data_IF_917409889769
#
_entry.id   IF_917409889769
#
_cell.length_a   1.000
_cell.length_b   1.000
_cell.length_c   1.000
_cell.angle_alpha   90.00
_cell.angle_beta   90.00
_cell.angle_gamma   90.00
#
_symmetry.space_group_name_H-M   'P 1'
#
loop_
_entity.id
_entity.type
_entity.pdbx_description
1 polymer ?
#
# COMPACT_ATOMS: atom_id res chain seq x y z
N UNK A 1 -6.06 -2.26 -6.42
CA UNK A 1 -5.63 -2.05 -5.63
C UNK A 1 -5.02 -0.60 -5.07
N UNK A 2 -4.75 0.19 -5.84
CA UNK A 2 -4.79 1.70 -5.81
C UNK A 2 -5.97 2.56 -5.35
N UNK A 3 -6.92 2.31 -5.41
CA UNK A 3 -8.25 2.61 -5.45
C UNK A 3 -8.85 1.79 -3.89
N UNK A 4 -8.47 0.98 -4.22
CA UNK A 4 -8.93 0.48 -2.69
C UNK A 4 -8.23 1.33 -1.10
N UNK A 5 -6.48 1.55 -1.91
CA UNK A 5 -6.06 2.02 -0.57
C UNK A 5 -6.53 4.05 -0.26
N UNK A 6 -7.34 4.59 -1.57
CA UNK A 6 -7.67 5.80 -1.68
C UNK A 6 -9.18 5.70 -0.22
N UNK A 7 -9.98 4.51 -0.59
CA UNK A 7 -11.02 4.32 0.51
C UNK A 7 -10.62 3.94 1.72
N UNK A 8 -9.59 3.34 1.95
CA UNK A 8 -9.22 3.19 3.29
C UNK A 8 -7.63 3.17 3.74
N UNK A 9 -6.69 4.38 3.63
CA UNK A 9 -5.83 5.10 3.60
C UNK A 9 -4.80 5.00 4.75
N UNK A 10 -5.81 4.89 6.14
CA UNK A 10 -5.19 4.47 7.47
C UNK A 10 -4.33 5.35 8.14
N UNK A 11 -4.25 6.89 7.78
CA UNK A 11 -3.39 8.12 7.94
C UNK A 11 -3.72 8.41 9.31
N UNK A 12 -4.66 8.13 9.36
CA UNK A 12 -5.73 8.80 11.09
C UNK A 12 -4.93 7.40 12.42
N UNK A 13 -4.13 6.72 11.78
CA UNK A 13 -3.74 5.79 12.89
C UNK A 13 -2.60 6.02 13.42
N UNK A 14 -2.30 5.00 14.16
CA UNK A 14 -0.71 4.99 14.51
C UNK A 14 0.22 4.35 13.10
N UNK A 15 1.63 4.07 13.28
CA UNK A 15 2.17 3.61 12.21
C UNK A 15 1.85 2.28 12.05
N UNK A 16 2.15 1.38 13.51
CA UNK A 16 1.78 0.04 13.39
C UNK A 16 0.47 -0.10 13.34
N UNK A 17 -0.23 0.68 13.60
CA UNK A 17 -2.29 0.49 12.81
C UNK A 17 -2.55 0.73 11.45
N UNK A 18 -2.08 1.61 10.67
CA UNK A 18 -1.61 1.52 9.74
C UNK A 18 -1.09 0.26 8.74
N UNK A 19 -0.26 -0.12 9.09
CA UNK A 19 0.75 -1.24 8.29
C UNK A 19 -0.36 -2.39 8.86
N UNK A 20 -1.20 -2.51 10.35
CA UNK A 20 -2.30 -3.54 10.21
C UNK A 20 -3.27 -3.02 9.11
N UNK A 21 -3.63 -1.84 8.66
CA UNK A 21 -4.66 -1.65 7.70
C UNK A 21 -4.35 -1.98 6.79
N UNK A 22 -2.94 -1.79 6.35
CA UNK A 22 -2.52 -2.57 4.77
C UNK A 22 -2.27 -3.75 4.94
N UNK A 23 -1.99 -4.86 6.00
CA UNK A 23 -2.05 -6.00 5.81
C UNK A 23 -3.43 -6.56 5.37
N UNK A 24 -4.83 -5.71 5.95
CA UNK A 24 -5.84 -6.39 5.68
C UNK A 24 -6.22 -6.02 4.32
N UNK A 25 -6.09 -5.30 3.86
CA UNK A 25 -6.31 -4.58 2.26
C UNK A 25 -5.77 -5.49 1.75
N UNK A 26 -4.12 -5.88 1.75
CA UNK A 26 -3.42 -7.26 1.29
C UNK A 26 -4.15 -8.18 0.93
N UNK A 27 -5.33 -8.61 2.11
CA UNK A 27 -5.67 -10.01 2.64
C UNK A 27 -7.00 -9.87 1.23
N UNK A 28 -8.02 -8.98 1.37
CA UNK A 28 -8.80 -8.62 0.74
C UNK A 28 -8.81 -8.47 -0.82
N UNK A 29 -7.14 -8.16 -1.27
CA UNK A 29 -6.68 -8.22 -2.80
C UNK A 29 -6.12 -9.89 -2.91
N UNK A 30 -6.37 -10.80 -2.37
CA UNK A 30 -5.77 -11.84 -2.58
C UNK A 30 -4.53 -11.83 -2.38
N UNK A 31 -3.26 -10.80 -1.69
CA UNK A 31 -2.11 -11.31 -1.25
C UNK A 31 -1.79 -11.38 0.39
N UNK A 32 -0.83 -12.13 0.34
CA UNK A 32 -0.48 -12.24 2.13
C UNK A 32 -0.19 -11.48 2.61
N UNK A 33 -1.17 -10.83 4.26
CA UNK A 33 -1.15 -10.16 5.04
C UNK A 33 0.84 -10.31 5.33
N UNK A 34 1.51 -11.29 5.14
CA UNK A 34 2.96 -11.84 5.75
C UNK A 34 3.49 -12.48 4.79
N UNK A 35 4.85 -11.63 4.33
CA UNK A 35 5.68 -12.54 3.48
C UNK A 35 6.07 -14.04 3.64
N UNK A 36 6.30 -14.40 5.11
CA UNK A 36 6.29 -16.15 5.58
C UNK A 36 4.76 -16.67 5.48
N UNK A 37 4.16 -16.15 5.15
CA UNK A 37 2.77 -16.60 4.42
C UNK A 37 2.80 -17.18 2.67
N UNK A 38 3.22 -16.00 2.48
CA UNK A 38 3.31 -16.55 0.88
C UNK A 38 4.60 -17.02 0.18
N UNK A 39 5.75 -17.23 0.88
CA UNK A 39 6.54 -18.39 0.50
C UNK A 39 6.06 -19.23 1.54
N UNK A 40 5.20 -19.62 2.30
CA UNK A 40 4.57 -21.24 2.40
C UNK A 40 3.85 -21.96 1.58
N UNK A 41 2.84 -20.98 0.39
CA UNK A 41 2.06 -21.47 0.06
C UNK A 41 1.62 -20.30 -1.18
N UNK A 42 3.35 -19.95 -2.09
CA UNK A 42 2.78 -18.84 -3.16
C UNK A 42 1.85 -19.39 -4.07
N UNK A 43 1.09 -20.42 -4.76
CA UNK A 43 0.34 -20.67 -5.02
C UNK A 43 -1.01 -19.95 -4.76
N UNK A 44 -1.12 -20.03 -2.95
CA UNK A 44 -2.59 -19.60 -2.96
C UNK A 44 -2.16 -17.82 -2.95
N UNK A 45 -1.53 -17.00 -3.29
CA UNK A 45 -1.46 -15.62 -3.22
C UNK A 45 -0.59 -15.30 -4.40
N UNK A 46 -1.18 -13.94 -4.63
CA UNK A 46 -0.78 -12.74 -5.80
C UNK A 46 0.50 -12.45 -5.59
N UNK A 47 0.85 -12.35 -4.37
CA UNK A 47 2.11 -11.97 -3.18
C UNK A 47 2.00 -12.06 -2.55
N UNK A 48 2.23 -10.39 -1.15
CA UNK A 48 2.54 -10.44 0.19
C UNK A 48 2.97 -8.75 0.11
N UNK A 49 1.93 -8.72 1.27
CA UNK A 49 1.87 -7.00 1.76
C UNK A 49 2.66 -6.46 1.32
N UNK A 50 4.02 -6.82 1.15
CA UNK A 50 5.25 -5.88 0.25
C UNK A 50 4.77 -5.34 -0.58
N UNK A 51 4.49 -6.15 -1.25
CA UNK A 51 4.21 -5.71 -2.87
C UNK A 51 3.17 -4.40 -3.14
N UNK A 52 1.97 -4.89 -1.99
CA UNK A 52 0.91 -3.88 -2.30
C UNK A 52 1.97 -2.30 -1.48
N UNK A 53 2.48 -2.53 -0.33
CA UNK A 53 3.31 -1.70 0.09
C UNK A 53 4.55 -0.89 -1.51
N UNK A 54 4.99 -1.53 -2.36
CA UNK A 54 5.55 -0.94 -3.19
C UNK A 54 4.77 -0.76 -3.71
N UNK A 55 3.90 -0.86 -4.53
CA UNK A 55 2.74 -0.70 -5.52
C UNK A 55 2.10 0.58 -5.53
N UNK A 56 2.05 1.11 -4.37
CA UNK A 56 1.48 2.13 -3.57
C UNK A 56 2.90 3.41 -3.10
N UNK A 57 3.71 2.90 -2.98
CA UNK A 57 5.24 3.62 -3.35
C UNK A 57 5.51 4.16 -4.40
N UNK A 58 5.30 3.37 -5.19
CA UNK A 58 5.71 3.73 -6.86
C UNK A 58 4.89 4.80 -7.21
N UNK A 59 3.38 4.51 -6.69
CA UNK A 59 2.31 5.35 -7.31
C UNK A 59 2.80 6.58 -6.94
N UNK A 60 3.20 6.82 -5.88
CA UNK A 60 2.99 7.96 -4.63
C UNK A 60 3.94 8.87 -4.85
N UNK A 61 5.20 8.58 -4.82
CA UNK A 61 6.53 8.61 -4.55
C UNK A 61 7.38 8.69 -5.66
N UNK A 62 6.90 8.04 -7.17
CA UNK A 62 7.47 7.51 -8.62
C UNK A 62 9.45 6.74 -7.93
N UNK A 63 9.13 5.99 -6.73
CA UNK A 63 10.40 5.60 -6.25
C UNK A 63 10.11 4.25 -5.64
N UNK A 64 11.08 3.01 -5.84
CA UNK A 64 10.64 1.70 -5.27
C UNK A 64 11.42 1.96 -3.47
N UNK A 65 12.02 3.06 -3.50
CA UNK A 65 12.72 3.03 -1.87
C UNK A 65 12.33 4.45 -1.49
N UNK A 66 12.08 5.14 -0.19
CA UNK A 66 11.90 5.75 0.57
C UNK A 66 12.17 5.79 1.91
N UNK A 67 12.29 6.83 2.56
CA UNK A 67 12.46 6.77 3.89
C UNK A 67 11.28 5.64 4.63
N UNK A 68 10.52 5.96 6.30
CA UNK A 68 9.43 5.39 6.41
C UNK A 68 8.62 5.81 5.91
N UNK A 69 7.73 5.02 4.67
CA UNK A 69 6.98 5.30 3.93
C UNK A 69 5.63 5.64 4.40
N UNK A 70 5.50 5.04 6.16
CA UNK A 70 4.34 5.82 6.80
C UNK A 70 4.23 7.22 7.08
N UNK A 71 5.37 7.75 7.40
CA UNK A 71 5.48 9.07 7.28
C UNK A 71 5.79 9.72 6.34
N UNK A 72 6.32 9.39 5.12
CA UNK A 72 6.16 10.18 3.79
C UNK A 72 4.22 10.65 3.64
N UNK A 73 3.52 9.51 3.75
CA UNK A 73 2.07 9.39 3.03
C UNK A 73 1.48 10.48 4.08
N UNK A 74 1.64 10.31 5.77
CA UNK A 74 1.50 11.37 6.70
C UNK A 74 2.02 12.90 6.29
N UNK A 75 3.30 12.93 6.04
CA UNK A 75 4.00 14.31 5.46
C UNK A 75 2.46 15.19 4.59
N UNK A 76 2.96 14.00 2.96
CA UNK A 76 2.11 14.20 1.98
C UNK A 76 0.91 14.79 2.27
N UNK A 77 -0.27 14.27 3.14
CA UNK A 77 -1.47 14.09 3.05
C UNK A 77 -2.54 13.74 2.00
N UNK A 78 -3.76 13.65 2.39
CA UNK A 78 -4.54 12.99 1.58
C UNK A 78 -4.91 13.72 -0.15
N UNK A 79 -4.85 14.92 -0.04
CA UNK A 79 -5.16 15.69 -1.47
C UNK A 79 -3.84 15.40 -2.33
N UNK A 80 -2.74 15.36 -1.68
CA UNK A 80 -1.48 15.33 -2.55
C UNK A 80 -1.57 13.57 -3.22
N UNK A 81 -1.79 12.35 -2.10
CA UNK A 81 -1.88 11.19 -2.68
C UNK A 81 -2.62 10.73 -3.20
N UNK A 82 -4.34 11.51 -3.16
CA UNK A 82 -5.19 11.12 -3.98
C UNK A 82 -4.63 11.61 -5.77
N UNK A 83 -4.22 13.28 -5.86
CA UNK A 83 -3.49 13.65 -6.78
C UNK A 83 -2.92 12.74 -7.78
N UNK A 84 -2.14 12.25 -7.23
CA UNK A 84 -0.78 11.17 -7.58
C UNK A 84 -1.21 10.10 -8.16
N UNK A 85 -2.15 9.49 -7.54
CA UNK A 85 -2.79 8.03 -7.76
C UNK A 85 -3.95 7.99 -8.54
N UNK A 86 -4.90 9.23 -8.85
CA UNK A 86 -5.73 9.41 -9.98
C UNK A 86 -5.11 9.81 -11.15
N UNK A 87 -3.21 10.50 -10.95
CA UNK A 87 -3.01 11.09 -11.80
C UNK A 87 -2.15 9.61 -12.32
N UNK A 88 -1.60 8.45 -11.78
CA UNK A 88 -1.02 7.47 -12.10
C UNK A 88 -2.19 6.58 -13.06
N UNK A 89 -3.32 6.18 -12.88
CA UNK A 89 -4.27 5.84 -13.14
C UNK A 89 -4.92 6.16 -14.42
N UNK A 90 -4.81 7.34 -14.75
CA UNK A 90 -5.37 7.72 -15.97
C UNK A 90 -3.80 7.81 -16.90
N UNK A 91 -3.00 7.57 -16.67
CA UNK A 91 -2.21 6.86 -17.55
C UNK A 91 -1.67 5.36 -17.94
N UNK A 92 -2.49 4.38 -17.45
CA UNK A 92 -2.76 3.21 -17.54
C UNK A 92 -3.71 2.86 -18.32
#
# INVERSE_FOLDING_TARGET
MLLAFLEKPGLELSEDGWFENLQQLSLSLGFAAKPKDYRKNPEAYRGHVGDVAEMIRIAVSGRKNTPNFYYILKYMGMNKITERIQTIIGLL
#
